data_IF_310972175336
#
_entry.id   IF_310972175336
#
_cell.length_a   1.000
_cell.length_b   1.000
_cell.length_c   1.000
_cell.angle_alpha   90.00
_cell.angle_beta   90.00
_cell.angle_gamma   90.00
#
_symmetry.space_group_name_H-M   'P 1'
#
loop_
_entity.id
_entity.type
_entity.pdbx_description
1 polymer ?
#
# COMPACT_ATOMS: atom_id res chain seq x y z
N UNK A 1 -10.43 -4.01 9.93
CA UNK A 1 -11.71 -4.62 9.64
C UNK A 1 -11.61 -5.55 10.06
N UNK A 2 -13.52 -6.02 10.50
CA UNK A 2 -13.77 -7.33 10.94
C UNK A 2 -12.69 -8.54 10.00
N UNK A 3 -12.51 -9.18 11.24
CA UNK A 3 -11.97 -10.67 9.74
C UNK A 3 -10.89 -10.39 8.97
N UNK A 4 -10.29 -9.24 8.67
CA UNK A 4 -9.68 -8.76 7.63
C UNK A 4 -10.10 -8.36 6.81
N UNK A 5 -11.61 -8.13 6.29
CA UNK A 5 -12.72 -7.97 5.24
C UNK A 5 -12.22 -6.60 4.48
N UNK A 6 -11.67 -5.56 4.93
CA UNK A 6 -11.06 -4.27 4.39
C UNK A 6 -9.81 -5.15 3.32
N UNK A 7 -8.64 -5.46 4.35
CA UNK A 7 -7.52 -5.67 3.15
C UNK A 7 -7.78 -6.95 2.70
N UNK A 8 -8.70 -8.06 2.56
CA UNK A 8 -9.29 -8.99 1.28
C UNK A 8 -9.76 -8.28 0.00
N UNK A 9 -10.75 -6.74 0.05
CA UNK A 9 -11.48 -6.13 -0.37
C UNK A 9 -9.96 -5.68 -1.72
N UNK A 10 -9.33 -4.89 -0.58
CA UNK A 10 -7.86 -3.93 -1.08
C UNK A 10 -6.99 -5.25 -2.01
N UNK A 11 -6.77 -5.69 -1.59
CA UNK A 11 -5.86 -7.29 -1.77
C UNK A 11 -6.20 -7.91 -3.44
N UNK A 12 -7.69 -7.72 -3.26
CA UNK A 12 -8.59 -8.47 -4.47
C UNK A 12 -8.29 -7.38 -5.40
N UNK A 13 -8.65 -6.10 -5.44
CA UNK A 13 -8.93 -4.99 -6.56
C UNK A 13 -7.82 -5.03 -6.99
N UNK A 14 -6.49 -4.24 -6.18
CA UNK A 14 -5.02 -4.61 -6.59
C UNK A 14 -4.29 -5.52 -7.40
N UNK A 15 -4.79 -7.09 -7.18
CA UNK A 15 -4.80 -8.14 -8.03
C UNK A 15 -4.71 -8.15 -9.12
N UNK A 16 -6.42 -7.99 -9.01
CA UNK A 16 -6.97 -7.62 -10.91
C UNK A 16 -6.58 -7.23 -11.64
N UNK A 17 -6.37 -5.81 -11.23
CA UNK A 17 -5.54 -4.29 -11.91
C UNK A 17 -3.88 -4.54 -12.45
N UNK A 18 -3.11 -5.27 -11.82
CA UNK A 18 -2.12 -5.65 -11.86
C UNK A 18 -1.98 -7.04 -12.81
N UNK A 19 -3.05 -7.86 -12.48
CA UNK A 19 -2.72 -9.06 -13.19
C UNK A 19 -3.32 -8.64 -14.76
N UNK A 20 -4.13 -7.81 -14.80
CA UNK A 20 -4.51 -7.07 -16.35
C UNK A 20 -3.38 -6.07 -17.03
N UNK A 21 -2.41 -5.61 -16.04
CA UNK A 21 -1.38 -4.87 -16.38
C UNK A 21 -0.59 -5.40 -16.78
N UNK A 22 -0.16 -6.49 -15.67
CA UNK A 22 0.99 -7.56 -16.39
C UNK A 22 0.94 -8.60 -17.44
N UNK A 23 -0.27 -8.98 -18.11
CA UNK A 23 -0.65 -9.62 -18.90
C UNK A 23 -0.68 -11.34 -17.98
N UNK A 24 -0.21 -11.52 -16.86
CA UNK A 24 -0.28 -12.47 -16.09
C UNK A 24 -1.07 -12.82 -14.67
N UNK A 25 -0.49 -13.86 -14.01
CA UNK A 25 -1.13 -14.25 -12.92
C UNK A 25 -0.42 -13.61 -11.95
N UNK A 26 -1.07 -13.64 -10.50
CA UNK A 26 0.18 -12.27 -9.57
C UNK A 26 -0.47 -12.73 -8.44
N UNK A 27 0.80 -13.30 -7.33
CA UNK A 27 0.50 -13.66 -6.01
C UNK A 27 1.16 -12.22 -5.32
N UNK A 28 -0.21 -11.66 -4.43
CA UNK A 28 0.31 -10.63 -3.87
C UNK A 28 -0.03 -10.78 -2.51
N UNK A 29 0.67 -10.90 -1.78
CA UNK A 29 1.05 -11.00 -0.08
C UNK A 29 0.78 -9.45 0.02
N UNK A 30 0.14 -9.30 1.19
CA UNK A 30 0.16 -7.48 1.94
C UNK A 30 0.36 -7.72 3.71
N UNK A 31 0.96 -7.30 3.70
CA UNK A 31 1.22 -7.31 5.31
C UNK A 31 0.85 -5.76 6.01
N UNK A 32 0.00 -5.34 7.11
CA UNK A 32 -0.63 -3.97 7.60
C UNK A 32 0.22 -3.75 8.60
N UNK A 33 1.33 -2.84 8.40
CA UNK A 33 2.16 -2.51 9.81
C UNK A 33 1.66 -1.45 10.48
N UNK A 34 1.57 -1.11 11.80
CA UNK A 34 1.70 -0.17 12.41
C UNK A 34 2.32 0.57 12.88
N UNK A 35 2.78 1.93 12.99
CA UNK A 35 4.16 2.77 13.40
C UNK A 35 3.20 3.78 13.70
N UNK A 36 3.02 4.44 15.15
CA UNK A 36 2.97 5.34 15.83
C UNK A 36 3.54 6.68 15.24
N UNK A 37 2.93 8.07 14.63
CA UNK A 37 4.04 9.44 14.12
C UNK A 37 5.04 9.35 12.92
N UNK A 38 4.70 7.95 12.26
CA UNK A 38 5.57 8.12 10.93
C UNK A 38 5.64 8.67 9.53
N UNK A 39 4.34 9.88 9.92
CA UNK A 39 4.26 11.13 8.89
C UNK A 39 4.83 11.55 9.51
N UNK A 40 5.74 11.67 10.33
CA UNK A 40 7.14 13.36 10.68
C UNK A 40 8.05 12.80 10.58
N UNK A 41 8.16 11.62 9.91
CA UNK A 41 9.47 11.04 9.59
C UNK A 41 10.13 11.22 7.93
N UNK A 42 10.46 12.17 7.71
CA UNK A 42 10.80 12.76 6.57
C UNK A 42 11.92 11.69 5.69
N UNK A 43 12.43 11.14 6.08
CA UNK A 43 13.36 9.69 6.22
C UNK A 43 12.05 9.23 4.86
N UNK A 44 11.49 8.92 5.61
CA UNK A 44 10.37 7.47 5.72
C UNK A 44 9.78 7.67 3.88
N UNK A 45 9.62 8.56 3.94
CA UNK A 45 8.82 9.42 2.42
C UNK A 45 10.21 9.00 1.58
N UNK A 46 11.11 9.23 1.42
CA UNK A 46 12.29 9.31 0.76
C UNK A 46 12.69 7.50 0.58
N UNK A 47 12.72 6.77 1.23
CA UNK A 47 12.55 5.70 0.88
C UNK A 47 10.96 4.90 0.12
N UNK A 48 10.11 5.28 0.45
CA UNK A 48 9.15 4.79 -0.18
C UNK A 48 8.84 5.41 -1.45
N UNK A 49 9.88 6.67 -1.78
CA UNK A 49 9.85 7.12 -3.71
C UNK A 49 8.94 8.29 -3.32
N UNK A 50 8.59 8.60 -2.04
CA UNK A 50 7.56 9.87 -1.94
C UNK A 50 8.11 11.43 -1.60
N UNK A 51 8.13 12.17 -2.36
CA UNK A 51 8.41 13.55 -1.30
C UNK A 51 7.63 14.32 -0.31
N UNK A 52 8.32 14.58 0.76
CA UNK A 52 7.75 14.68 1.65
C UNK A 52 6.84 15.97 1.71
N UNK A 53 7.10 17.14 0.74
CA UNK A 53 5.72 17.89 0.40
C UNK A 53 4.92 17.35 -0.17
N UNK A 54 4.70 16.25 -0.53
CA UNK A 54 3.43 15.61 -1.34
C UNK A 54 1.85 15.57 0.02
N UNK A 55 2.53 15.92 1.29
CA UNK A 55 1.51 15.53 2.69
C UNK A 55 0.63 16.94 2.54
N UNK A 56 1.10 18.09 1.96
CA UNK A 56 0.34 19.25 2.15
C UNK A 56 -0.13 19.86 0.82
N UNK A 57 -1.48 18.88 1.11
CA UNK A 57 -2.15 19.94 -0.06
C UNK A 57 -3.71 20.13 0.67
#
# INVERSE_FOLDING_TARGET
GQKGETIKSVSKASREELEEFLGRKVHLFLQVKVRPNWLDEAERYSEMGLDFKDGNV
#
